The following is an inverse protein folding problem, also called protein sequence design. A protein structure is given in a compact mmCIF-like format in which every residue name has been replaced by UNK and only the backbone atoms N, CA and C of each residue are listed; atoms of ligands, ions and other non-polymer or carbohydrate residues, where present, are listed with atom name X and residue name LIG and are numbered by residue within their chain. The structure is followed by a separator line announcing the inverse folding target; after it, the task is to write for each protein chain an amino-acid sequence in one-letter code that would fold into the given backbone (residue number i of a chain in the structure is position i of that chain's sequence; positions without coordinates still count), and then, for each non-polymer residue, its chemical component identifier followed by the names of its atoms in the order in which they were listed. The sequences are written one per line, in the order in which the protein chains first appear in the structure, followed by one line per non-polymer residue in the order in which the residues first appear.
data_IF_674294339225
#
_entry.id   IF_674294339225
#
_cell.length_a   1.000
_cell.length_b   1.000
_cell.length_c   1.000
_cell.angle_alpha   90.00
_cell.angle_beta   90.00
_cell.angle_gamma   90.00
#
_symmetry.space_group_name_H-M   'P 1'
#
loop_
_entity.id
_entity.type
_entity.pdbx_description
1 polymer ?
#
# COMPACT_ATOMS: atom_id res chain seq x y z
N UNK A 1 7.41 17.32 -61.28
CA UNK A 1 7.31 16.27 -61.09
C UNK A 1 8.08 16.11 -59.44
N UNK A 2 9.42 16.40 -59.52
CA UNK A 2 10.21 16.17 -58.15
C UNK A 2 10.14 17.13 -57.11
N UNK A 3 9.27 18.26 -57.06
CA UNK A 3 9.05 19.17 -56.06
C UNK A 3 8.13 18.78 -55.04
N UNK A 4 7.16 18.40 -56.02
CA UNK A 4 6.22 17.42 -55.76
C UNK A 4 6.19 16.29 -54.37
N UNK A 5 6.92 15.74 -54.84
CA UNK A 5 7.24 14.21 -54.26
C UNK A 5 8.22 14.36 -52.96
N UNK A 6 8.86 15.72 -52.77
CA UNK A 6 10.13 16.01 -51.91
C UNK A 6 9.01 16.63 -50.96
N UNK A 7 7.84 17.31 -51.36
CA UNK A 7 6.58 17.75 -50.21
C UNK A 7 6.04 16.79 -49.51
N UNK A 8 5.70 15.69 -50.26
CA UNK A 8 5.13 14.59 -49.55
C UNK A 8 5.53 13.87 -48.95
N UNK A 9 7.09 13.35 -48.93
CA UNK A 9 7.47 12.62 -47.92
C UNK A 9 8.07 13.74 -46.90
N UNK A 10 8.07 14.52 -46.64
CA UNK A 10 8.63 15.67 -45.47
C UNK A 10 7.02 15.61 -44.87
N UNK A 11 5.74 15.76 -45.70
CA UNK A 11 4.59 15.87 -44.63
C UNK A 11 4.56 14.91 -44.12
N UNK A 12 4.40 13.12 -44.67
CA UNK A 12 5.00 11.67 -44.33
C UNK A 12 5.60 11.47 -42.85
N UNK A 13 7.12 12.29 -43.36
CA UNK A 13 7.95 12.63 -42.07
C UNK A 13 7.18 12.87 -40.80
N UNK A 14 6.93 14.11 -41.19
CA UNK A 14 6.15 14.97 -40.25
C UNK A 14 4.95 14.19 -39.36
N UNK A 15 4.48 13.62 -40.05
CA UNK A 15 2.64 12.89 -39.26
C UNK A 15 3.45 11.82 -38.50
N UNK A 16 4.55 10.87 -39.46
CA UNK A 16 5.06 9.86 -38.56
C UNK A 16 5.76 10.53 -37.05
N UNK A 17 6.76 11.20 -37.14
CA UNK A 17 7.52 12.04 -36.03
C UNK A 17 5.85 12.08 -34.90
N UNK A 18 5.09 12.72 -35.58
CA UNK A 18 3.93 13.25 -34.86
C UNK A 18 3.06 12.15 -34.07
N UNK A 19 2.79 10.85 -34.73
CA UNK A 19 2.23 9.76 -34.25
C UNK A 19 2.97 9.33 -33.51
N UNK A 20 4.42 9.14 -33.59
CA UNK A 20 5.06 8.44 -32.41
C UNK A 20 5.17 9.29 -31.21
N UNK A 21 4.93 10.57 -30.92
CA UNK A 21 5.30 11.77 -29.90
C UNK A 21 3.94 11.27 -29.37
N UNK A 22 2.74 11.14 -30.05
CA UNK A 22 1.64 11.09 -29.35
C UNK A 22 1.57 9.19 -29.01
N UNK A 23 1.99 8.55 -29.50
CA UNK A 23 2.07 7.11 -28.86
C UNK A 23 2.84 6.73 -27.92
N UNK A 24 4.15 7.33 -27.59
CA UNK A 24 5.02 8.20 -26.32
C UNK A 24 4.20 8.19 -25.49
N UNK A 25 3.38 9.49 -25.52
CA UNK A 25 2.57 10.05 -24.46
C UNK A 25 1.81 9.30 -24.18
N UNK A 26 1.27 8.57 -24.70
CA UNK A 26 -0.02 7.85 -24.41
C UNK A 26 0.47 6.71 -23.13
N UNK A 27 1.60 5.78 -23.86
CA UNK A 27 2.07 5.04 -23.55
C UNK A 27 2.71 5.18 -22.04
N UNK A 28 3.22 6.53 -21.92
CA UNK A 28 3.57 7.20 -20.53
C UNK A 28 2.79 7.70 -19.51
N UNK A 29 1.55 8.07 -20.11
CA UNK A 29 0.31 8.44 -19.16
C UNK A 29 -0.08 7.21 -18.86
N UNK A 30 -0.72 6.24 -19.84
CA UNK A 30 -0.86 5.03 -19.55
C UNK A 30 0.06 3.86 -18.16
N UNK A 31 1.11 4.32 -18.19
CA UNK A 31 1.96 3.53 -17.44
C UNK A 31 1.88 4.38 -16.07
N UNK A 32 1.73 5.72 -16.34
CA UNK A 32 1.73 6.47 -14.48
C UNK A 32 0.35 6.52 -14.33
N UNK A 33 -0.69 5.76 -14.80
CA UNK A 33 -1.38 5.43 -14.35
C UNK A 33 -2.02 4.28 -14.11
N UNK A 34 -0.91 3.30 -14.19
CA UNK A 34 -1.31 2.57 -14.10
C UNK A 34 -1.21 1.58 -12.93
N UNK A 35 -0.69 2.11 -11.47
CA UNK A 35 -0.55 2.07 -10.07
C UNK A 35 -1.53 2.56 -9.28
N UNK A 36 -2.07 1.54 -8.66
CA UNK A 36 -3.50 1.68 -7.81
C UNK A 36 -3.30 2.61 -6.56
N UNK A 37 -3.69 3.74 -6.54
CA UNK A 37 -2.91 4.81 -5.37
C UNK A 37 -3.85 5.15 -4.56
N UNK A 38 -3.66 4.64 -3.65
CA UNK A 38 -4.36 5.04 -2.11
C UNK A 38 -3.87 6.19 -1.56
N UNK A 39 -4.74 6.80 -1.22
CA UNK A 39 -4.24 8.42 -0.68
C UNK A 39 -4.93 7.98 1.01
N UNK A 40 -3.55 8.61 1.44
CA UNK A 40 -3.51 8.87 3.23
C UNK A 40 -3.93 10.33 3.81
N UNK A 41 -4.34 11.18 2.53
CA UNK A 41 -4.78 12.51 2.76
C UNK A 41 -5.05 12.74 4.01
N UNK A 42 -6.33 12.73 4.62
CA UNK A 42 -7.53 12.50 5.22
C UNK A 42 -6.55 12.33 6.97
N UNK A 43 -5.88 10.92 6.92
CA UNK A 43 -5.75 10.28 8.03
C UNK A 43 -4.22 11.40 8.47
N UNK A 44 -3.53 11.71 7.33
CA UNK A 44 -2.20 12.53 7.40
C UNK A 44 -3.01 13.87 8.11
N UNK A 45 -4.34 14.23 7.79
CA UNK A 45 -4.52 15.98 8.18
C UNK A 45 -5.41 15.40 9.74
N UNK A 46 -5.62 14.67 10.02
CA UNK A 46 -6.27 13.98 11.44
C UNK A 46 -5.29 13.90 12.43
N UNK A 47 -4.59 12.96 12.20
CA UNK A 47 -3.35 12.14 12.80
C UNK A 47 -2.13 12.28 12.87
N UNK A 48 -1.75 12.64 11.60
CA UNK A 48 0.15 13.30 11.39
C UNK A 48 0.54 11.58 10.93
N UNK A 49 -0.42 10.46 10.47
CA UNK A 49 -0.35 9.09 10.36
C UNK A 49 -0.72 8.37 8.72
N UNK A 50 0.39 8.18 8.29
CA UNK A 50 -0.25 7.20 6.77
C UNK A 50 -0.98 6.63 7.02
N UNK A 51 -2.64 6.09 6.87
CA UNK A 51 -3.33 4.99 6.92
C UNK A 51 -4.21 4.91 5.92
N UNK A 52 -4.02 3.42 5.35
CA UNK A 52 -4.81 3.09 4.38
C UNK A 52 -6.05 1.73 4.79
N UNK A 53 -6.50 1.91 3.83
CA UNK A 53 -7.91 1.22 4.35
C UNK A 53 -7.51 -0.02 2.93
N UNK A 54 -7.62 -1.40 3.67
CA UNK A 54 -7.98 -2.45 2.50
C UNK A 54 -9.03 -2.92 3.28
N UNK A 55 -9.43 -4.11 2.61
CA UNK A 55 -10.92 -4.66 2.84
C UNK A 55 -10.43 -6.71 2.91
N UNK A 56 -11.52 -7.31 3.74
CA UNK A 56 -11.18 -8.27 3.30
C UNK A 56 -12.93 -8.81 3.14
N UNK A 57 -13.30 -9.82 1.61
CA UNK A 57 -14.46 -9.16 1.72
C UNK A 57 -15.52 -8.06 2.01
N UNK A 58 -16.30 -7.67 3.09
CA UNK A 58 -17.41 -6.31 2.77
C UNK A 58 -16.66 -6.02 4.26
N UNK A 59 -15.39 -6.45 4.83
CA UNK A 59 -15.43 -5.75 5.70
C UNK A 59 -13.87 -4.86 5.53
N UNK A 60 -14.12 -3.49 6.27
CA UNK A 60 -12.91 -3.01 6.01
C UNK A 60 -12.14 -2.83 7.35
N UNK A 61 -10.46 -2.79 6.73
CA UNK A 61 -9.36 -2.69 7.93
C UNK A 61 -9.00 -1.62 7.64
N UNK A 62 -8.03 -0.92 8.97
CA UNK A 62 -7.21 0.63 8.27
C UNK A 62 -5.68 -0.19 9.00
N UNK A 63 -4.53 0.30 8.07
CA UNK A 63 -3.41 0.20 8.66
C UNK A 63 -2.75 1.24 8.72
N UNK A 64 -1.82 1.35 9.21
CA UNK A 64 -0.59 2.19 9.35
C UNK A 64 0.59 1.50 8.41
N UNK A 65 0.88 2.67 7.84
CA UNK A 65 2.00 2.29 7.08
C UNK A 65 3.61 2.71 7.32
N UNK A 66 3.88 1.43 8.21
CA UNK A 66 4.95 1.72 9.11
C UNK A 66 6.51 1.48 8.19
N UNK A 67 7.23 2.33 7.88
CA UNK A 67 8.78 1.67 7.74
C UNK A 67 9.16 1.55 8.74
N UNK A 68 9.13 2.28 9.89
CA UNK A 68 10.23 1.75 11.05
C UNK A 68 10.02 0.42 12.06
N UNK A 69 8.60 -0.66 11.28
CA UNK A 69 8.62 -1.87 11.77
C UNK A 69 9.08 -2.80 10.96
N UNK A 70 9.95 -4.14 11.64
CA UNK A 70 10.20 -4.93 10.66
C UNK A 70 9.08 -6.38 10.24
N UNK A 71 8.26 -6.28 10.83
CA UNK A 71 7.29 -7.31 10.92
C UNK A 71 5.63 -6.55 11.28
N UNK A 72 4.50 -6.89 10.10
CA UNK A 72 3.14 -6.61 10.09
C UNK A 72 2.53 -6.56 11.10
N UNK A 73 1.90 -5.93 11.86
CA UNK A 73 1.40 -6.54 13.00
C UNK A 73 -0.05 -6.12 13.05
N UNK A 74 -0.72 -7.09 13.43
CA UNK A 74 -2.53 -7.17 14.07
C UNK A 74 -2.85 -7.41 14.99
N UNK A 75 -3.76 -6.08 15.36
CA UNK A 75 -4.31 -6.39 16.87
C UNK A 75 -5.03 -7.30 17.23
N UNK A 76 -4.83 -8.19 17.74
CA UNK A 76 -5.88 -9.52 18.70
C UNK A 76 -6.80 -9.09 18.66
N UNK A 77 -7.99 -8.62 18.86
CA UNK A 77 -8.77 -7.74 19.29
C UNK A 77 -9.98 -7.87 17.80
N UNK A 78 -8.92 -8.05 16.49
CA UNK A 78 -9.98 -8.11 15.51
C UNK A 78 -9.93 -9.32 14.77
N UNK A 79 -8.95 -10.02 14.94
CA UNK A 79 -9.13 -11.97 14.40
C UNK A 79 -10.42 -12.28 14.45
N UNK A 80 -11.23 -12.24 15.47
CA UNK A 80 -13.09 -12.41 15.36
C UNK A 80 -13.40 -12.06 13.70
N UNK A 81 -12.92 -11.03 13.47
CA UNK A 81 -13.15 -10.35 11.98
C UNK A 81 -12.69 -10.10 10.80
N UNK A 82 -11.88 -11.20 11.10
CA UNK A 82 -10.90 -11.92 9.81
C UNK A 82 -10.83 -13.26 9.42
N UNK A 83 -10.66 -13.47 7.99
CA UNK A 83 -10.36 -14.75 7.83
C UNK A 83 -8.70 -14.64 7.50
N UNK A 84 -8.16 -15.76 8.88
CA UNK A 84 -6.69 -15.99 8.59
C UNK A 84 -6.38 -17.00 8.63
N UNK A 85 -4.84 -17.45 8.38
CA UNK A 85 -4.54 -18.79 8.66
C UNK A 85 -3.57 -19.04 9.89
N UNK A 86 -3.26 -19.78 11.07
CA UNK A 86 -2.28 -19.85 11.92
C UNK A 86 -1.37 -20.36 11.58
N UNK A 87 0.26 -19.63 11.72
CA UNK A 87 1.28 -20.33 11.15
C UNK A 87 2.02 -21.10 12.56
N UNK A 88 2.07 -22.21 12.26
CA UNK A 88 2.80 -22.93 12.78
C UNK A 88 4.41 -22.06 13.30
N UNK A 89 4.85 -22.49 15.04
CA UNK A 89 6.35 -21.90 15.26
C UNK A 89 5.59 -20.48 15.90
N UNK A 90 6.10 -20.13 17.18
CA UNK A 90 6.26 -19.04 17.82
C UNK A 90 6.96 -18.01 17.47
N UNK A 91 7.01 -16.80 17.37
CA UNK A 91 7.97 -15.91 16.82
C UNK A 91 8.63 -15.30 18.76
N UNK A 92 9.78 -15.12 18.89
CA UNK A 92 9.97 -14.53 19.94
C UNK A 92 10.00 -12.90 19.62
N UNK A 93 9.47 -12.38 20.61
CA UNK A 93 9.33 -10.58 20.63
C UNK A 93 9.66 -10.66 21.91
N UNK A 94 10.76 -9.26 21.95
CA UNK A 94 11.24 -8.73 23.18
C UNK A 94 10.16 -7.18 23.49
N UNK A 95 10.13 -7.56 24.75
CA UNK A 95 8.77 -6.07 25.47
C UNK A 95 9.55 -5.37 25.70
N UNK A 96 9.29 -3.82 25.89
CA UNK A 96 9.80 -3.01 26.60
C UNK A 96 10.44 -3.14 27.58
N UNK A 97 9.97 -4.51 28.43
CA UNK A 97 10.29 -4.77 29.88
C UNK A 97 11.83 -5.75 29.58
N UNK A 98 12.46 -6.26 28.55
CA UNK A 98 13.25 -6.67 27.73
C UNK A 98 12.85 -8.29 27.66
N UNK A 99 11.80 -8.80 28.25
CA UNK A 99 11.49 -9.81 28.36
C UNK A 99 11.36 -10.43 27.01
N UNK A 100 11.21 -12.03 27.22
CA UNK A 100 11.31 -12.68 25.63
C UNK A 100 9.32 -12.81 25.97
N UNK A 101 8.66 -12.73 24.63
CA UNK A 101 7.18 -13.32 24.64
C UNK A 101 6.83 -13.97 23.62
N UNK A 102 6.34 -15.05 23.38
CA UNK A 102 6.33 -15.92 22.47
C UNK A 102 4.73 -15.42 21.70
N UNK A 103 5.05 -15.03 20.71
CA UNK A 103 4.06 -13.72 19.80
C UNK A 103 3.78 -15.11 18.89
N UNK A 104 2.36 -15.18 18.08
CA UNK A 104 1.24 -15.93 17.66
C UNK A 104 1.57 -15.25 15.90
N UNK A 105 1.97 -15.52 15.28
CA UNK A 105 1.85 -15.39 14.00
C UNK A 105 0.35 -15.57 12.79
N UNK A 106 -0.07 -14.82 12.14
CA UNK A 106 -1.15 -15.56 11.25
C UNK A 106 -1.11 -14.99 9.93
N UNK A 107 -1.19 -15.35 8.83
CA UNK A 107 -1.32 -15.49 7.42
C UNK A 107 -2.97 -14.72 7.34
N UNK A 108 -2.34 -13.19 6.74
CA UNK A 108 -3.79 -12.53 6.01
C UNK A 108 -3.84 -12.48 4.79
N UNK A 109 -4.74 -12.60 4.01
CA UNK A 109 -4.90 -11.47 2.48
C UNK A 109 -6.07 -10.60 2.70
N UNK A 110 -4.96 -9.33 2.17
CA UNK A 110 -5.92 -8.50 2.01
C UNK A 110 -6.46 -7.49 0.82
N UNK A 111 -7.38 -7.28 0.36
CA UNK A 111 -7.69 -6.65 -1.02
C UNK A 111 -8.08 -5.45 -0.56
N UNK A 112 -7.19 -4.88 -2.03
CA UNK A 112 -7.58 -3.09 -2.29
C UNK A 112 -7.78 -3.15 -3.66
N UNK A 113 -8.50 -2.73 -3.99
CA UNK A 113 -9.52 -3.06 -5.39
C UNK A 113 -9.78 -4.19 -5.66
N UNK A 114 -9.06 -4.57 -6.93
CA UNK A 114 -8.76 -5.68 -7.80
C UNK A 114 -7.68 -6.60 -7.28
N UNK A 115 -6.94 -6.25 -6.63
CA UNK A 115 -5.36 -6.73 -6.19
C UNK A 115 -5.34 -7.54 -4.72
N UNK A 116 -4.83 -8.17 -4.65
CA UNK A 116 -4.48 -9.30 -3.23
C UNK A 116 -3.05 -8.49 -2.78
N UNK A 117 -3.21 -9.03 -1.32
CA UNK A 117 -1.87 -8.48 -0.87
C UNK A 117 -1.69 -9.22 0.19
N UNK A 118 -0.55 -10.52 0.37
CA UNK A 118 -0.95 -11.92 1.29
C UNK A 118 0.30 -11.22 1.88
N UNK A 119 0.50 -11.22 3.76
CA UNK A 119 1.60 -10.92 4.63
C UNK A 119 1.22 -11.96 5.77
N UNK A 120 1.72 -11.86 6.44
CA UNK A 120 2.42 -12.43 7.71
C UNK A 120 2.17 -11.42 8.87
N UNK A 121 1.61 -11.55 9.59
CA UNK A 121 1.01 -11.01 11.02
C UNK A 121 2.03 -10.62 12.16
N UNK A 122 2.31 -10.46 13.26
CA UNK A 122 2.47 -11.01 14.08
C UNK A 122 1.41 -10.15 15.36
N UNK A 123 0.58 -11.21 16.17
CA UNK A 123 -0.65 -11.11 16.75
C UNK A 123 -0.20 -10.04 18.05
N UNK A 124 -0.63 -8.69 18.15
CA UNK A 124 -0.29 -8.14 19.92
C UNK A 124 -1.21 -7.71 20.32
N UNK A 125 -1.41 -7.02 21.36
CA UNK A 125 -2.35 -6.50 22.14
C UNK A 125 -1.91 -4.73 21.78
N UNK A 126 -2.99 -4.06 20.98
CA UNK A 126 -2.35 -2.67 20.16
C UNK A 126 -3.23 -2.06 20.76
N UNK A 127 -4.10 -2.53 22.18
CA UNK A 127 -5.24 -1.44 22.74
C UNK A 127 -4.68 0.25 22.97
N UNK A 128 -3.94 -0.23 23.87
CA UNK A 128 -3.39 0.87 24.44
C UNK A 128 -3.15 1.92 23.17
N UNK A 129 -2.58 2.11 22.64
CA UNK A 129 -2.11 3.00 21.21
C UNK A 129 -3.31 3.50 20.29
N UNK A 130 -3.87 2.43 20.12
CA UNK A 130 -4.94 2.13 19.27
C UNK A 130 -6.42 2.76 19.49
N UNK A 131 -6.45 2.73 20.84
CA UNK A 131 -7.75 3.47 21.61
C UNK A 131 -7.17 5.14 22.01
N UNK A 132 -5.89 5.15 22.13
CA UNK A 132 -5.70 6.68 22.24
C UNK A 132 -5.33 7.00 20.27
N UNK A 133 -5.35 7.04 19.52
CA UNK A 133 -5.60 7.20 18.09
C UNK A 133 -6.56 7.59 17.75
N UNK A 134 -7.82 6.50 18.49
CA UNK A 134 -9.05 6.59 18.23
C UNK A 134 -9.97 8.09 19.29
N UNK A 135 -9.91 7.89 20.39
CA UNK A 135 -10.01 8.77 21.64
C UNK A 135 -9.77 10.27 20.81
N UNK A 136 -8.38 10.25 20.48
CA UNK A 136 -7.71 11.70 20.13
C UNK A 136 -8.13 12.60 18.84
N UNK A 137 -8.25 10.92 17.71
CA UNK A 137 -8.50 11.63 16.29
C UNK A 137 -9.49 11.22 15.41
N UNK A 138 -10.00 10.15 16.40
CA UNK A 138 -11.30 9.85 15.87
C UNK A 138 -11.20 8.88 14.95
N UNK A 139 -9.70 8.60 14.67
CA UNK A 139 -9.38 7.27 13.59
C UNK A 139 -8.93 5.85 14.70
N UNK A 140 -10.07 4.89 13.49
CA UNK A 140 -9.50 3.24 14.11
C UNK A 140 -8.86 2.95 13.41
N UNK A 141 -7.81 2.27 13.69
CA UNK A 141 -6.53 1.33 13.42
C UNK A 141 -7.01 0.13 13.65
N UNK A 142 -6.50 -1.24 12.92
CA UNK A 142 -6.26 -2.66 13.44
C UNK A 142 -5.06 -3.15 13.10
N UNK A 143 -4.03 -2.71 12.51
CA UNK A 143 -3.07 -2.91 12.33
C UNK A 143 -2.20 -1.76 12.26
N UNK A 144 -0.92 -2.52 11.66
CA UNK A 144 0.19 -1.59 10.56
C UNK A 144 0.87 -2.47 9.95
N UNK A 145 1.69 -1.68 8.64
CA UNK A 145 2.16 -2.60 7.59
C UNK A 145 3.29 -2.53 7.92
N UNK A 146 4.52 -3.47 7.47
CA UNK A 146 5.79 -3.01 7.59
C UNK A 146 6.74 -2.86 6.43
N UNK A 147 8.05 -2.50 6.57
CA UNK A 147 9.29 -2.65 6.00
C UNK A 147 9.14 -3.73 5.09
N UNK A 148 9.09 -4.89 5.30
CA UNK A 148 8.42 -6.15 4.52
C UNK A 148 7.89 -6.00 3.90
N UNK A 149 6.77 -5.67 4.11
CA UNK A 149 5.47 -5.62 3.31
C UNK A 149 5.81 -4.58 2.19
N UNK A 150 6.71 -4.22 2.46
CA UNK A 150 6.61 -2.27 1.19
C UNK A 150 7.97 -3.23 0.17
N UNK A 151 8.92 -4.15 1.05
CA UNK A 151 9.78 -4.46 0.09
C UNK A 151 8.99 -5.61 -1.18
N UNK A 152 8.40 -6.71 -0.27
CA UNK A 152 7.77 -7.17 -1.21
C UNK A 152 6.61 -6.84 -2.34
N UNK A 153 6.03 -5.86 -1.84
CA UNK A 153 5.22 -5.07 -2.92
C UNK A 153 5.69 -3.95 -3.50
N UNK A 154 6.66 -3.64 -3.28
CA UNK A 154 7.16 -2.40 -4.06
C UNK A 154 6.53 -1.63 -3.87
N UNK A 155 6.25 -1.14 -2.57
CA UNK A 155 5.36 0.04 -2.31
C UNK A 155 6.00 1.23 -1.78
N UNK A 156 5.54 2.57 -2.72
CA UNK A 156 6.22 3.74 -2.15
C UNK A 156 5.01 4.05 -1.64
N UNK A 157 5.81 5.16 -0.54
CA UNK A 157 5.32 6.41 -0.12
C UNK A 157 5.44 7.87 -0.22
N UNK A 158 4.63 8.10 -1.39
CA UNK A 158 5.12 9.48 -1.56
C UNK A 158 4.09 10.65 -0.74
N UNK A 159 5.22 11.08 0.12
CA UNK A 159 4.62 12.69 0.89
C UNK A 159 4.21 13.53 0.39
N UNK A 160 4.94 14.01 -0.86
CA UNK A 160 4.43 15.25 -1.29
C UNK A 160 2.73 14.73 -1.95
N UNK A 161 2.59 14.25 -2.52
CA UNK A 161 1.46 13.72 -2.75
C UNK A 161 -0.13 13.14 -1.39
N UNK A 162 0.94 12.60 -0.84
CA UNK A 162 -0.14 11.85 0.61
C UNK A 162 -0.83 10.61 -0.34
N UNK A 163 0.29 10.06 -1.78
CA UNK A 163 -0.40 8.54 -1.55
C UNK A 163 0.74 7.48 -1.53
N UNK A 164 -0.29 6.39 -1.29
CA UNK A 164 0.46 5.12 -1.74
C UNK A 164 0.40 4.10 -2.55
N UNK A 165 1.22 3.57 -3.22
CA UNK A 165 0.94 2.97 -4.46
C UNK A 165 2.10 1.63 -4.62
N UNK A 166 1.39 0.46 -4.85
CA UNK A 166 2.51 -0.56 -5.39
C UNK A 166 3.11 -0.54 -6.68
N UNK A 167 4.00 -0.86 -6.42
CA UNK A 167 4.72 -1.00 -8.28
C UNK A 167 4.96 -2.63 -9.43
N UNK A 168 4.37 -3.70 -8.44
CA UNK A 168 3.92 -4.84 -8.51
C UNK A 168 2.78 -5.10 -8.90
#
# INVERSE_FOLDING_TARGET
MEITSKIVLIILLVVMVAASIALYHSMFHKAKNAYDKISFRETMNLAGLPIVTFRQGESKFNFILDTGAFSSIIDYRVLDKLQYTELEGKSIGYGIDGKEHSISRVGIVLTYKDKDYSDVFRVLDMSTSFDALKRDYGVTVHGLLSSSFFERYKYVLNYNELIAYSMV
#
